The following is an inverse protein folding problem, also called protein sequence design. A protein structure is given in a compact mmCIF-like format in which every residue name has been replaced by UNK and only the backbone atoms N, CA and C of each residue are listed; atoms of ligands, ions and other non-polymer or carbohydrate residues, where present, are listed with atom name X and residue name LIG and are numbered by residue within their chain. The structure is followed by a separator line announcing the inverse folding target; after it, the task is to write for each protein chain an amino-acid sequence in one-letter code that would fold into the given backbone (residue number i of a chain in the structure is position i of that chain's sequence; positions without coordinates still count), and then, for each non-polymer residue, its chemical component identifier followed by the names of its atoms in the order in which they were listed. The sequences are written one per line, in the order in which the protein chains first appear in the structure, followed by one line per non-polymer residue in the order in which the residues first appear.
data_IF_605611163935
#
_entry.id   IF_605611163935
#
_cell.length_a   1.000
_cell.length_b   1.000
_cell.length_c   1.000
_cell.angle_alpha   90.00
_cell.angle_beta   90.00
_cell.angle_gamma   90.00
#
_symmetry.space_group_name_H-M   'P 1'
#
loop_
_entity.id
_entity.type
_entity.pdbx_description
1 polymer ?
#
# COMPACT_ATOMS: atom_id res chain seq x y z
N UNK A 1 50.40 -17.01 47.69
CA UNK A 1 49.44 -15.52 46.90
C UNK A 1 49.13 -15.69 45.82
N UNK A 2 47.89 -15.25 45.63
CA UNK A 2 46.77 -15.25 44.31
C UNK A 2 47.64 -15.33 42.48
N UNK A 3 46.89 -16.05 41.77
CA UNK A 3 46.65 -16.09 40.29
C UNK A 3 45.72 -14.88 40.27
N UNK A 4 46.51 -14.01 39.26
CA UNK A 4 45.38 -13.38 38.31
C UNK A 4 45.42 -13.21 37.04
N UNK A 5 44.48 -13.57 35.86
CA UNK A 5 43.91 -14.26 34.73
C UNK A 5 44.05 -13.27 33.68
N UNK A 6 44.84 -13.53 32.35
CA UNK A 6 44.38 -12.36 30.99
C UNK A 6 42.72 -12.54 30.82
N UNK A 7 42.69 -11.55 30.33
CA UNK A 7 41.95 -11.04 29.27
C UNK A 7 41.52 -9.43 29.25
N UNK A 8 41.66 -8.74 27.77
CA UNK A 8 40.59 -7.60 27.30
C UNK A 8 41.53 -7.09 26.20
N UNK A 9 42.23 -7.00 25.11
CA UNK A 9 42.97 -5.59 24.16
C UNK A 9 42.71 -6.38 23.05
N UNK A 10 41.07 -6.76 22.44
CA UNK A 10 41.16 -6.59 21.13
C UNK A 10 39.59 -6.36 20.85
N UNK A 11 39.14 -4.64 21.03
CA UNK A 11 37.92 -4.28 20.84
C UNK A 11 37.79 -2.99 20.61
N UNK A 12 39.02 -2.15 20.28
CA UNK A 12 39.36 -0.67 19.53
C UNK A 12 39.00 -0.68 18.14
N UNK A 13 37.80 -1.17 17.97
CA UNK A 13 37.11 -1.33 16.49
C UNK A 13 36.12 -0.62 16.50
N UNK A 14 36.08 0.45 15.53
CA UNK A 14 35.02 0.85 14.54
C UNK A 14 34.31 2.07 15.46
N UNK A 15 35.10 2.65 15.72
CA UNK A 15 34.35 4.68 15.97
C UNK A 15 34.88 4.92 14.68
N UNK A 16 34.06 6.01 13.74
CA UNK A 16 34.50 6.38 12.73
C UNK A 16 34.27 5.73 11.06
N UNK A 17 32.43 5.53 10.96
CA UNK A 17 31.82 5.57 9.73
C UNK A 17 30.52 6.12 10.00
N UNK A 18 29.99 7.11 10.81
CA UNK A 18 28.50 6.83 10.62
C UNK A 18 28.33 8.18 9.20
N UNK A 19 27.86 7.07 8.22
CA UNK A 19 27.99 7.48 6.62
C UNK A 19 26.03 7.57 7.43
N UNK A 20 26.16 8.88 7.07
CA UNK A 20 24.72 9.60 7.07
C UNK A 20 24.43 9.50 6.08
N UNK A 21 23.58 8.55 5.98
CA UNK A 21 22.32 8.28 4.62
C UNK A 21 21.44 9.10 4.52
N UNK A 22 22.27 10.58 4.18
CA UNK A 22 21.21 11.40 3.53
C UNK A 22 20.40 11.30 2.62
N UNK A 23 19.19 10.78 2.55
CA UNK A 23 17.72 10.62 2.04
C UNK A 23 17.04 9.90 2.18
N UNK A 24 15.50 10.55 2.54
CA UNK A 24 13.97 9.72 2.59
C UNK A 24 13.69 9.91 3.89
N UNK A 25 13.81 10.86 5.06
CA UNK A 25 13.06 11.22 5.70
C UNK A 25 11.66 11.02 5.34
N UNK A 26 10.71 10.20 5.65
CA UNK A 26 9.69 10.03 5.47
C UNK A 26 8.54 11.60 5.73
N UNK A 27 8.77 12.58 5.01
CA UNK A 27 8.12 13.90 4.50
C UNK A 27 7.03 13.80 4.46
N UNK A 28 5.96 13.77 5.27
CA UNK A 28 4.25 13.99 4.86
C UNK A 28 4.27 15.17 4.54
N UNK A 29 5.36 15.92 3.33
CA UNK A 29 5.20 16.93 2.99
C UNK A 29 3.71 17.33 2.08
N UNK A 30 2.95 17.90 2.70
CA UNK A 30 2.08 19.26 1.99
C UNK A 30 0.88 18.99 3.98
N UNK A 31 1.55 19.90 4.32
CA UNK A 31 0.79 20.28 5.62
C UNK A 31 0.74 21.84 5.76
N UNK A 32 -0.29 22.27 4.97
CA UNK A 32 -0.26 23.82 5.21
C UNK A 32 -1.60 23.43 6.66
N UNK A 33 -1.37 24.09 7.46
CA UNK A 33 -2.27 24.07 9.03
C UNK A 33 -2.36 22.38 9.23
N UNK A 34 -1.04 21.92 9.81
CA UNK A 34 -1.42 20.48 10.71
C UNK A 34 -1.84 21.41 12.13
N UNK A 35 -2.48 20.98 12.62
CA UNK A 35 -3.04 21.42 14.20
C UNK A 35 -2.29 20.35 15.08
N UNK A 36 -1.49 18.81 14.40
CA UNK A 36 -0.49 18.32 15.78
C UNK A 36 0.51 18.08 15.07
N UNK A 37 1.52 17.44 15.70
CA UNK A 37 2.55 17.16 15.21
C UNK A 37 3.26 15.58 16.06
N UNK A 38 4.15 14.82 15.73
CA UNK A 38 5.23 14.31 16.31
C UNK A 38 5.84 14.86 17.12
N UNK A 39 6.18 14.50 18.50
CA UNK A 39 7.14 14.63 19.12
C UNK A 39 8.54 14.25 19.22
N UNK A 40 9.35 14.86 19.43
CA UNK A 40 10.87 13.67 19.52
C UNK A 40 10.56 12.88 20.25
N UNK A 41 11.95 11.97 19.68
CA UNK A 41 11.99 10.64 20.28
C UNK A 41 12.02 10.10 21.68
N UNK A 42 10.99 9.65 22.52
CA UNK A 42 11.23 9.06 24.00
C UNK A 42 11.35 8.04 24.05
N UNK A 43 12.12 7.34 24.92
CA UNK A 43 11.52 6.16 25.75
C UNK A 43 9.96 6.19 26.61
N UNK A 44 9.29 5.16 26.18
CA UNK A 44 8.17 4.64 27.26
C UNK A 44 8.34 3.49 27.49
N UNK A 45 7.57 2.74 28.37
CA UNK A 45 7.42 1.62 29.16
C UNK A 45 6.12 0.74 28.32
N UNK A 46 6.87 -0.48 27.58
CA UNK A 46 6.55 -1.41 26.55
C UNK A 46 4.64 -1.44 27.34
N UNK A 47 4.72 -1.96 28.75
CA UNK A 47 3.88 -2.26 29.34
C UNK A 47 2.63 -1.12 29.66
N UNK A 48 2.76 -0.18 29.85
CA UNK A 48 2.28 1.19 30.28
C UNK A 48 1.30 1.85 28.74
N UNK A 49 1.55 0.84 27.51
CA UNK A 49 1.47 1.19 26.11
C UNK A 49 0.00 0.46 26.00
N UNK A 50 -1.23 1.08 25.81
CA UNK A 50 -2.66 0.26 25.57
C UNK A 50 -2.79 0.20 23.98
N UNK A 51 -2.79 -0.66 23.34
CA UNK A 51 -3.54 -1.29 22.48
C UNK A 51 -4.73 -0.22 21.65
N UNK A 52 -4.30 -0.08 20.49
CA UNK A 52 -5.10 0.51 19.54
C UNK A 52 -7.00 -0.52 19.58
N UNK A 53 -7.91 -0.10 20.48
CA UNK A 53 -9.23 -0.62 19.76
C UNK A 53 -9.45 -1.16 18.88
N UNK A 54 -9.19 -0.58 17.43
CA UNK A 54 -9.31 -1.16 16.00
C UNK A 54 -8.33 -1.63 15.61
N UNK A 55 -7.24 -1.86 16.31
CA UNK A 55 -6.36 -2.64 16.10
C UNK A 55 -6.30 -3.45 14.89
N UNK A 56 -7.00 -4.56 15.17
CA UNK A 56 -7.52 -5.93 14.66
C UNK A 56 -8.33 -5.63 13.17
N UNK A 57 -8.88 -4.61 13.36
CA UNK A 57 -9.04 -4.26 11.79
C UNK A 57 -8.15 -3.76 10.74
N UNK A 58 -7.33 -3.24 11.34
CA UNK A 58 -6.49 -2.83 10.35
C UNK A 58 -5.23 -3.45 10.20
N UNK A 59 -4.63 -4.67 11.44
CA UNK A 59 -2.93 -4.92 11.39
C UNK A 59 -2.73 -6.09 11.66
N UNK A 60 -3.78 -6.91 11.89
CA UNK A 60 -3.85 -8.43 12.08
C UNK A 60 -4.40 -9.38 11.44
N UNK A 61 -3.16 -9.79 10.08
CA UNK A 61 -3.43 -11.15 9.69
C UNK A 61 -2.09 -11.69 9.65
N UNK A 62 -1.44 -12.24 10.92
CA UNK A 62 -0.40 -13.92 10.85
C UNK A 62 -1.14 -14.64 11.43
N UNK A 63 -1.45 -16.14 10.43
CA UNK A 63 -2.31 -17.01 10.79
C UNK A 63 -0.91 -17.85 11.22
N UNK A 64 -1.08 -18.05 12.60
CA UNK A 64 0.19 -18.81 13.52
C UNK A 64 -0.10 -20.25 13.33
N UNK A 65 -1.25 -20.63 12.28
CA UNK A 65 -1.54 -21.88 11.87
C UNK A 65 -0.58 -22.36 9.87
N UNK A 66 0.10 -21.24 9.76
CA UNK A 66 0.82 -21.13 8.42
C UNK A 66 2.33 -20.82 8.64
N UNK A 67 3.15 -22.20 8.09
CA UNK A 67 4.37 -22.26 8.16
C UNK A 67 5.13 -21.03 8.27
N UNK A 68 4.36 -20.68 7.04
CA UNK A 68 5.22 -19.09 6.67
C UNK A 68 5.49 -17.73 7.17
N UNK A 69 3.88 -18.11 7.93
CA UNK A 69 3.54 -16.37 8.69
C UNK A 69 4.44 -16.48 10.12
N UNK A 70 4.48 -17.89 10.78
CA UNK A 70 5.17 -18.29 11.83
C UNK A 70 7.35 -18.19 11.96
N UNK A 71 7.39 -18.57 10.46
CA UNK A 71 8.85 -18.23 10.16
C UNK A 71 9.27 -16.83 10.17
N UNK A 72 8.15 -16.07 9.22
CA UNK A 72 8.49 -14.38 9.58
C UNK A 72 8.10 -14.06 10.14
N UNK A 73 7.36 -14.42 11.54
CA UNK A 73 7.56 -13.60 12.95
C UNK A 73 8.95 -13.45 13.49
N UNK A 74 9.12 -14.90 13.81
CA UNK A 74 10.42 -14.76 14.17
C UNK A 74 11.42 -14.47 13.69
N UNK A 75 11.53 -14.73 12.63
CA UNK A 75 12.76 -13.82 11.75
C UNK A 75 12.41 -11.97 11.92
N UNK A 76 11.25 -11.70 12.13
CA UNK A 76 10.92 -10.08 12.80
C UNK A 76 11.45 -10.16 14.03
N UNK A 77 11.39 -10.99 14.76
CA UNK A 77 11.25 -10.90 16.26
C UNK A 77 13.36 -10.78 16.35
N UNK A 78 13.79 -11.61 15.60
CA UNK A 78 15.04 -11.58 15.61
C UNK A 78 15.80 -10.71 15.11
N UNK A 79 15.44 -10.14 14.11
CA UNK A 79 15.64 -8.44 13.55
C UNK A 79 16.05 -7.18 14.39
N UNK A 80 14.74 -7.56 16.04
CA UNK A 80 14.51 -6.67 16.80
C UNK A 80 15.38 -6.37 17.88
N UNK A 81 15.55 -8.09 18.01
CA UNK A 81 16.63 -8.35 18.90
C UNK A 81 18.14 -8.01 18.78
N UNK A 82 18.50 -8.33 17.08
CA UNK A 82 20.05 -8.09 16.98
C UNK A 82 19.86 -6.39 16.41
N UNK A 83 19.28 -5.93 16.00
CA UNK A 83 18.86 -4.24 15.60
C UNK A 83 18.58 -3.33 16.27
N UNK A 84 17.60 -4.16 17.32
CA UNK A 84 16.56 -2.49 18.03
C UNK A 84 15.65 -2.15 16.95
N UNK A 85 14.62 -1.20 17.73
CA UNK A 85 13.74 -0.90 16.80
C UNK A 85 14.15 0.49 16.38
N UNK A 86 14.40 0.32 14.86
CA UNK A 86 14.79 1.73 13.71
C UNK A 86 13.65 2.80 14.02
N UNK A 87 12.25 2.08 13.77
CA UNK A 87 11.19 3.16 14.00
C UNK A 87 11.01 3.47 14.84
N UNK A 88 10.49 4.46 15.77
CA UNK A 88 9.62 4.70 16.89
C UNK A 88 8.31 4.26 16.50
N UNK A 89 7.58 3.82 18.20
CA UNK A 89 6.16 3.48 18.27
C UNK A 89 6.18 5.17 17.54
N UNK A 90 4.57 4.93 17.11
CA UNK A 90 3.79 5.90 17.82
C UNK A 90 2.43 6.20 18.06
N UNK A 91 2.24 7.29 19.43
CA UNK A 91 1.53 6.78 20.61
C UNK A 91 0.42 8.39 20.63
N UNK A 92 -0.77 8.06 21.27
CA UNK A 92 -1.67 8.90 21.48
C UNK A 92 -0.63 9.32 22.99
N UNK A 93 -0.23 10.92 22.60
CA UNK A 93 -0.23 11.57 23.33
C UNK A 93 -0.61 12.16 24.95
N UNK A 94 -0.06 12.56 26.13
CA UNK A 94 -1.20 12.99 27.30
C UNK A 94 -1.55 14.25 26.80
N UNK A 95 -1.01 15.18 25.93
CA UNK A 95 -1.53 16.53 25.51
C UNK A 95 -1.87 16.23 23.75
N UNK A 96 -1.97 15.00 23.74
CA UNK A 96 -3.16 14.89 21.74
C UNK A 96 -4.42 15.46 22.49
N UNK A 97 -5.41 16.30 21.62
CA UNK A 97 -6.72 16.34 21.99
C UNK A 97 -7.73 15.16 20.54
N UNK A 98 -8.27 14.19 20.70
CA UNK A 98 -9.32 13.86 19.40
C UNK A 98 -10.35 14.83 19.35
N UNK A 99 -10.28 15.05 17.99
CA UNK A 99 -11.44 15.77 17.49
C UNK A 99 -12.61 14.94 17.20
N UNK A 100 -13.75 15.00 18.11
CA UNK A 100 -14.49 13.99 17.32
C UNK A 100 -14.73 12.53 17.84
N UNK A 101 -13.68 12.06 18.28
CA UNK A 101 -13.49 10.98 19.23
C UNK A 101 -13.29 11.11 20.39
N UNK A 102 -13.30 9.41 20.95
CA UNK A 102 -12.79 9.90 22.27
C UNK A 102 -11.40 8.29 22.52
N UNK A 103 -10.13 8.60 23.06
CA UNK A 103 -9.28 7.95 22.87
C UNK A 103 -8.31 7.94 23.98
N UNK A 104 -7.46 7.07 24.71
CA UNK A 104 -6.79 7.65 26.13
C UNK A 104 -5.52 7.95 25.71
N UNK A 105 -5.02 8.39 26.30
CA UNK A 105 -3.24 8.47 26.73
C UNK A 105 -2.54 7.12 26.35
N UNK A 106 -1.40 7.19 26.28
CA UNK A 106 -0.82 6.18 26.03
C UNK A 106 -1.06 4.87 24.93
N UNK A 107 -2.52 5.85 23.96
CA UNK A 107 -2.79 4.39 23.03
C UNK A 107 -2.13 4.49 21.90
N UNK A 108 -1.26 3.23 21.61
CA UNK A 108 -0.48 2.79 20.64
C UNK A 108 -1.75 2.77 19.21
N UNK A 109 -0.84 4.14 18.58
CA UNK A 109 -1.53 4.10 16.75
C UNK A 109 -0.93 3.20 16.10
N UNK A 110 0.55 3.37 16.01
CA UNK A 110 1.42 2.51 14.99
C UNK A 110 2.44 1.73 16.00
N UNK A 111 3.00 0.37 15.40
CA UNK A 111 3.95 -0.58 15.44
C UNK A 111 3.17 -1.47 16.57
N UNK A 112 2.05 -1.94 16.98
CA UNK A 112 1.27 -3.17 17.50
C UNK A 112 2.42 -4.38 17.51
N UNK A 113 2.94 -4.53 16.00
CA UNK A 113 3.82 -5.68 16.42
C UNK A 113 5.43 -5.70 16.89
N UNK A 114 5.75 -4.70 16.68
CA UNK A 114 7.03 -4.05 17.80
C UNK A 114 6.74 -4.01 18.77
N UNK A 115 5.77 -3.78 19.36
CA UNK A 115 5.46 -3.60 20.84
C UNK A 115 4.94 -5.07 21.05
N UNK A 116 4.27 -6.39 20.73
CA UNK A 116 4.48 -7.59 20.76
C UNK A 116 5.75 -8.36 20.90
N UNK A 117 6.81 -8.11 20.03
CA UNK A 117 7.75 -8.56 19.82
C UNK A 117 8.53 -8.28 20.98
N UNK A 118 8.80 -6.70 21.83
CA UNK A 118 9.33 -6.41 22.92
C UNK A 118 9.27 -6.89 23.75
N UNK A 119 7.77 -7.11 24.33
CA UNK A 119 7.15 -7.87 25.23
C UNK A 119 7.77 -9.59 25.13
N UNK A 120 7.78 -10.11 23.61
CA UNK A 120 8.16 -11.51 23.77
C UNK A 120 9.71 -11.74 24.08
N UNK A 121 10.65 -10.35 24.21
CA UNK A 121 12.10 -10.50 24.29
C UNK A 121 12.42 -10.19 25.67
N UNK A 122 11.31 -9.86 26.59
CA UNK A 122 10.93 -9.07 27.48
C UNK A 122 11.68 -8.08 27.70
N UNK A 123 11.69 -6.98 26.61
CA UNK A 123 12.13 -5.66 26.95
C UNK A 123 11.37 -4.57 27.49
N UNK A 124 11.65 -4.07 28.43
CA UNK A 124 10.66 -3.00 28.80
C UNK A 124 10.67 -1.89 28.49
N UNK A 125 11.06 -1.19 27.58
CA UNK A 125 11.22 -0.09 27.01
C UNK A 125 11.14 0.42 25.48
N UNK A 126 10.48 0.85 25.08
CA UNK A 126 11.05 0.89 23.52
C UNK A 126 10.70 3.30 23.17
N UNK A 127 11.49 2.83 22.26
CA UNK A 127 11.62 4.54 21.51
C UNK A 127 10.13 4.87 20.65
N UNK A 128 9.60 5.82 21.36
CA UNK A 128 7.76 6.38 20.99
C UNK A 128 8.27 7.75 20.71
N UNK A 129 7.57 8.15 19.79
CA UNK A 129 6.76 9.40 19.29
C UNK A 129 4.95 9.83 19.48
N UNK A 130 4.95 11.03 20.12
CA UNK A 130 3.71 11.03 20.71
C UNK A 130 3.60 11.96 20.14
N UNK A 131 2.10 12.02 19.32
CA UNK A 131 0.81 12.78 18.74
C UNK A 131 0.80 13.80 19.82
N UNK A 132 1.10 14.86 19.25
CA UNK A 132 0.59 16.33 20.41
C UNK A 132 -0.43 17.46 19.87
N UNK A 133 -1.26 17.50 19.83
CA UNK A 133 -1.98 18.44 19.64
C UNK A 133 -3.40 17.92 19.40
N UNK A 134 -4.24 18.78 18.18
CA UNK A 134 -5.68 18.29 18.00
C UNK A 134 -5.40 17.56 16.62
N UNK A 135 -5.88 16.19 16.59
CA UNK A 135 -6.14 15.12 15.19
C UNK A 135 -7.20 14.66 15.44
N UNK A 136 -7.77 14.62 13.97
CA UNK A 136 -9.15 13.99 13.72
C UNK A 136 -9.05 12.56 13.44
N UNK A 137 -10.46 12.09 14.02
CA UNK A 137 -10.04 10.77 13.51
C UNK A 137 -9.89 10.04 11.92
N UNK A 138 -10.33 10.93 11.21
CA UNK A 138 -9.29 10.96 9.75
C UNK A 138 -8.37 11.02 9.73
N UNK A 139 -7.37 11.72 10.77
CA UNK A 139 -5.87 12.37 10.00
C UNK A 139 -5.69 11.00 11.22
N UNK A 140 -6.13 10.49 12.51
CA UNK A 140 -5.47 9.54 13.06
C UNK A 140 -5.71 7.83 11.97
N UNK A 141 -6.39 7.34 11.41
CA UNK A 141 -6.76 6.70 10.34
C UNK A 141 -5.16 6.72 9.09
N UNK A 142 -5.45 7.73 8.73
CA UNK A 142 -4.52 7.97 7.65
C UNK A 142 -2.86 7.58 8.60
N UNK A 143 -2.98 8.20 9.46
CA UNK A 143 -1.53 7.50 10.16
C UNK A 143 -1.38 5.97 10.72
N UNK A 144 -2.47 5.55 10.98
CA UNK A 144 -2.47 4.28 11.10
C UNK A 144 -1.86 3.32 9.49
N UNK A 145 -2.69 4.15 8.80
CA UNK A 145 -2.63 3.38 6.98
C UNK A 145 -0.86 3.68 6.78
N UNK A 146 -0.61 4.93 6.97
CA UNK A 146 0.45 4.91 6.38
C UNK A 146 1.85 4.10 6.77
N UNK A 147 1.82 3.89 8.00
CA UNK A 147 3.14 2.92 8.45
C UNK A 147 3.03 1.88 8.33
N UNK A 148 1.90 1.07 7.86
CA UNK A 148 1.86 -0.16 6.40
C UNK A 148 1.88 0.12 5.26
N UNK A 149 1.62 0.84 4.58
CA UNK A 149 1.55 1.05 2.84
C UNK A 149 2.54 0.42 2.45
N UNK A 150 3.89 0.96 2.57
CA UNK A 150 5.37 0.84 2.32
C UNK A 150 5.32 -0.56 2.43
N UNK A 151 5.18 -1.28 3.70
CA UNK A 151 5.50 -2.15 3.99
C UNK A 151 5.17 -3.69 2.87
N UNK A 152 5.79 -4.23 2.28
CA UNK A 152 5.77 -4.93 1.48
C UNK A 152 4.75 -6.46 1.77
N UNK A 153 4.45 -6.44 2.91
CA UNK A 153 3.58 -7.41 3.59
C UNK A 153 2.21 -7.24 3.52
N UNK A 154 1.88 -6.27 2.99
CA UNK A 154 0.29 -6.32 2.32
C UNK A 154 -0.24 -6.55 1.51
N UNK A 155 -0.54 -7.83 1.58
CA UNK A 155 -0.92 -9.46 0.34
C UNK A 155 -2.12 -9.38 -0.16
N UNK A 156 -3.13 -8.73 0.28
CA UNK A 156 -4.61 -8.29 0.46
C UNK A 156 -4.73 -7.27 -0.84
N UNK A 157 -5.31 -7.80 -1.91
CA UNK A 157 -5.41 -6.50 -2.85
C UNK A 157 -6.71 -5.23 -2.33
N UNK A 158 -7.58 -6.40 -1.93
CA UNK A 158 -9.03 -5.25 -1.04
C UNK A 158 -8.70 -4.54 0.09
N UNK A 159 -7.25 -5.07 0.92
CA UNK A 159 -6.95 -4.22 1.60
C UNK A 159 -5.72 -2.58 1.18
N UNK A 160 -4.81 -3.23 0.29
CA UNK A 160 -4.30 -1.94 -0.84
C UNK A 160 -4.85 -1.30 -1.08
N UNK A 161 -5.99 -1.52 -1.93
CA UNK A 161 -7.14 -0.66 -2.53
C UNK A 161 -7.93 -0.09 -1.32
N UNK A 162 -8.49 -0.14 -0.49
CA UNK A 162 -8.99 0.64 0.88
C UNK A 162 -7.95 1.89 1.38
N UNK A 163 -6.47 1.42 1.52
CA UNK A 163 -5.86 1.95 2.07
C UNK A 163 -5.46 3.06 1.02
N UNK A 164 -4.95 2.60 -0.06
CA UNK A 164 -4.58 3.91 -1.08
C UNK A 164 -6.03 5.02 -1.35
N UNK A 165 -7.49 4.15 -1.51
CA UNK A 165 -8.08 5.16 -2.03
C UNK A 165 -8.11 6.14 -0.21
N UNK A 166 -8.05 6.02 0.93
CA UNK A 166 -8.09 6.56 2.27
C UNK A 166 -6.72 7.26 2.28
N UNK A 167 -5.77 7.21 1.65
CA UNK A 167 -4.75 7.55 1.61
C UNK A 167 -5.00 9.25 0.78
N UNK A 168 -5.55 8.77 -0.79
CA UNK A 168 -6.11 9.80 -1.72
C UNK A 168 -6.70 9.73 -1.93
N UNK A 169 -7.81 10.41 -1.35
CA UNK A 169 -9.57 10.22 -1.37
C UNK A 169 -9.53 11.12 -2.53
N UNK A 170 -9.15 12.36 -2.96
CA UNK A 170 -9.13 13.15 -4.40
C UNK A 170 -9.25 12.12 -5.47
N UNK A 171 -7.96 11.59 -5.45
CA UNK A 171 -7.30 10.82 -6.93
C UNK A 171 -8.09 9.96 -7.28
N UNK A 172 -8.75 8.94 -6.54
CA UNK A 172 -9.19 7.65 -6.11
C UNK A 172 -11.12 7.99 -7.07
N UNK A 173 -11.74 9.53 -5.98
CA UNK A 173 -12.65 9.96 -6.17
C UNK A 173 -13.38 10.60 -6.94
N UNK A 174 -12.02 11.62 -7.76
CA UNK A 174 -12.46 12.79 -9.07
C UNK A 174 -12.83 11.62 -9.88
N UNK A 175 -13.29 11.43 -11.02
CA UNK A 175 -13.68 11.09 -12.15
C UNK A 175 -13.06 12.30 -13.22
N UNK A 176 -11.81 12.27 -13.56
CA UNK A 176 -11.22 13.00 -14.50
C UNK A 176 -11.68 13.18 -16.27
N UNK A 177 -12.93 13.11 -16.23
CA UNK A 177 -13.24 12.86 -17.24
C UNK A 177 -14.11 14.08 -18.08
N UNK A 178 -14.27 15.11 -17.99
CA UNK A 178 -13.89 16.46 -18.07
C UNK A 178 -12.45 17.16 -17.50
N UNK A 179 -11.62 17.51 -18.47
CA UNK A 179 -10.34 17.97 -18.22
C UNK A 179 -10.54 19.47 -17.83
N UNK A 180 -10.81 19.53 -16.13
CA UNK A 180 -10.17 21.07 -15.71
C UNK A 180 -10.21 20.82 -14.12
N UNK A 181 -8.98 21.65 -13.89
CA UNK A 181 -8.59 21.44 -12.39
C UNK A 181 -8.04 20.65 -11.85
N UNK A 182 -7.03 20.15 -12.14
CA UNK A 182 -5.67 20.19 -10.72
C UNK A 182 -5.85 20.72 -9.69
N UNK A 183 -6.65 20.16 -8.45
CA UNK A 183 -6.37 21.09 -7.04
C UNK A 183 -4.77 20.87 -7.10
N UNK A 184 -4.23 21.79 -7.11
CA UNK A 184 -2.30 21.96 -6.77
C UNK A 184 -2.08 21.19 -5.91
N UNK A 185 -3.15 20.66 -4.82
CA UNK A 185 -2.60 19.78 -3.76
C UNK A 185 -3.13 18.18 -3.78
N UNK A 186 -4.17 17.59 -4.77
CA UNK A 186 -3.67 16.29 -4.66
C UNK A 186 -2.88 15.87 -5.88
N UNK A 187 -2.08 14.38 -5.33
CA UNK A 187 -1.57 13.62 -6.08
C UNK A 187 -1.92 13.07 -6.86
N UNK A 188 -1.08 13.12 -8.34
CA UNK A 188 -1.73 12.08 -9.66
C UNK A 188 -1.29 10.90 -9.35
N UNK A 189 -1.92 9.76 -10.12
CA UNK A 189 -1.80 8.46 -10.54
C UNK A 189 -0.07 8.25 -10.95
N UNK A 190 0.71 9.03 -11.52
CA UNK A 190 2.07 9.20 -11.77
C UNK A 190 2.70 9.51 -10.62
N UNK A 191 2.69 10.22 -9.42
CA UNK A 191 3.19 10.93 -8.40
C UNK A 191 3.14 9.36 -7.19
N UNK A 192 1.95 8.63 -7.23
CA UNK A 192 1.78 7.67 -6.53
C UNK A 192 2.24 6.51 -7.22
N UNK A 193 2.51 6.29 -8.39
CA UNK A 193 3.26 5.20 -8.45
C UNK A 193 4.41 5.38 -8.77
N UNK A 194 5.20 6.18 -8.58
CA UNK A 194 6.43 6.86 -8.02
C UNK A 194 7.16 6.39 -7.05
N UNK A 195 5.87 6.89 -6.07
CA UNK A 195 6.44 6.98 -4.67
C UNK A 195 6.34 5.58 -4.16
N UNK A 196 4.98 4.77 -4.27
CA UNK A 196 4.92 3.84 -3.61
C UNK A 196 4.94 2.27 -4.95
N UNK A 197 5.91 2.41 -5.63
CA UNK A 197 6.28 0.83 -6.60
C UNK A 197 4.89 0.86 -7.37
N UNK A 198 3.75 1.09 -7.33
CA UNK A 198 2.66 0.66 -7.79
C UNK A 198 2.59 1.27 -9.13
N UNK A 199 2.50 0.31 -10.13
CA UNK A 199 2.46 0.63 -11.82
C UNK A 199 1.25 1.93 -11.88
N UNK A 200 0.93 2.84 -13.11
CA UNK A 200 -0.29 3.27 -13.61
C UNK A 200 -1.16 2.52 -13.52
N UNK A 201 -1.08 1.48 -14.52
CA UNK A 201 -2.10 0.54 -14.93
C UNK A 201 -3.08 -0.20 -13.64
N UNK A 202 -2.10 -0.59 -12.67
CA UNK A 202 -2.52 -1.33 -11.40
C UNK A 202 -3.40 -0.24 -10.68
N UNK A 203 -2.89 1.06 -10.48
CA UNK A 203 -3.69 1.92 -10.22
C UNK A 203 -5.21 2.25 -10.84
N UNK A 204 -4.99 2.41 -12.09
CA UNK A 204 -6.17 2.36 -12.81
C UNK A 204 -7.46 1.55 -12.55
N UNK A 205 -6.90 0.36 -12.33
CA UNK A 205 -7.66 -0.68 -11.91
C UNK A 205 -8.11 -0.79 -10.51
N UNK A 206 -7.45 -0.37 -9.89
CA UNK A 206 -7.78 -0.43 -7.95
C UNK A 206 -8.91 0.98 -8.12
N UNK A 207 -8.85 2.06 -8.86
CA UNK A 207 -9.60 3.65 -9.05
C UNK A 207 -11.36 2.54 -9.57
N UNK A 208 -11.16 1.26 -10.60
CA UNK A 208 -12.13 1.10 -11.11
C UNK A 208 -12.75 -0.14 -9.84
N UNK A 209 -11.98 -0.74 -9.14
CA UNK A 209 -12.41 -1.32 -7.99
C UNK A 209 -13.36 -0.53 -7.20
N UNK A 210 -12.92 0.63 -6.77
CA UNK A 210 -13.03 1.51 -5.77
C UNK A 210 -14.43 1.81 -6.19
N UNK A 211 -14.91 2.38 -7.82
CA UNK A 211 -15.88 2.89 -8.25
C UNK A 211 -17.07 1.57 -7.88
N UNK A 212 -17.00 0.34 -8.37
CA UNK A 212 -17.71 -0.54 -8.12
C UNK A 212 -17.74 -0.82 -7.44
N UNK A 213 -17.20 -0.70 -5.83
CA UNK A 213 -17.41 -0.85 -4.16
C UNK A 213 -17.96 0.11 -3.78
N UNK A 214 -18.21 1.07 -3.99
CA UNK A 214 -18.99 2.20 -4.05
C UNK A 214 -20.53 2.50 -4.31
N UNK A 215 -20.59 1.63 -5.82
CA UNK A 215 -21.96 1.37 -5.95
C UNK A 215 -22.31 -0.03 -4.94
N UNK A 216 -21.80 -0.53 -5.01
CA UNK A 216 -22.07 -2.18 -3.73
C UNK A 216 -22.49 -1.82 -2.16
N UNK A 217 -21.45 -0.16 -1.82
CA UNK A 217 -21.63 0.25 -0.46
C UNK A 217 -23.31 0.93 -0.21
N UNK A 218 -23.55 1.44 -1.72
CA UNK A 218 -24.66 2.38 -1.80
C UNK A 218 -25.76 1.89 -1.97
N UNK A 219 -25.64 0.66 -2.76
CA UNK A 219 -26.89 -0.43 -2.41
C UNK A 219 -27.27 -1.49 -1.26
N UNK A 220 -26.12 -1.01 -0.08
CA UNK A 220 -26.36 -1.37 1.12
C UNK A 220 -26.90 -0.13 2.50
N UNK A 221 -26.89 1.16 1.22
CA UNK A 221 -27.11 2.18 2.10
C UNK A 221 -26.46 2.46 3.09
N UNK A 222 -24.58 2.27 2.72
CA UNK A 222 -23.33 2.75 2.84
C UNK A 222 -22.87 4.35 2.47
N UNK A 223 -22.71 4.97 3.17
CA UNK A 223 -21.53 6.31 2.99
C UNK A 223 -19.99 5.89 1.94
N UNK A 224 -19.67 5.15 2.62
CA UNK A 224 -18.58 4.42 2.34
C UNK A 224 -18.14 3.22 2.22
N UNK A 225 -17.23 2.33 1.11
CA UNK A 225 -17.19 1.19 0.66
C UNK A 225 -16.50 0.41 2.15
N UNK A 226 -16.59 -0.36 3.00
CA UNK A 226 -15.49 -1.04 3.43
C UNK A 226 -14.82 -2.34 2.99
N UNK A 227 -13.71 -2.59 3.95
CA UNK A 227 -13.05 -4.26 3.33
C UNK A 227 -14.18 -4.92 2.53
N UNK A 228 -15.07 -5.39 3.32
CA UNK A 228 -15.98 -6.22 2.23
C UNK A 228 -16.72 -5.98 1.11
N UNK A 229 -16.82 -4.64 0.66
CA UNK A 229 -17.09 -4.24 -0.24
C UNK A 229 -16.32 -4.29 -1.54
N UNK A 230 -14.72 -3.94 -1.22
CA UNK A 230 -13.99 -4.00 -1.73
C UNK A 230 -13.14 -5.61 -2.47
N UNK A 231 -13.58 -6.72 -1.28
CA UNK A 231 -13.49 -7.64 -1.67
C UNK A 231 -14.21 -8.72 -3.06
N UNK A 232 -15.82 -8.00 -2.66
CA UNK A 232 -16.95 -7.83 -3.23
C UNK A 232 -16.66 -7.43 -5.11
N UNK A 233 -16.00 -6.33 -4.74
CA UNK A 233 -16.05 -5.59 -6.40
C UNK A 233 -15.01 -6.19 -7.10
N UNK A 234 -13.69 -6.63 -6.30
CA UNK A 234 -13.09 -7.64 -7.31
C UNK A 234 -13.12 -8.62 -7.51
N UNK A 235 -14.13 -9.63 -7.06
CA UNK A 235 -14.79 -10.73 -7.68
C UNK A 235 -15.92 -10.84 -9.00
N UNK A 236 -16.92 -9.41 -8.84
CA UNK A 236 -17.60 -9.40 -9.77
C UNK A 236 -16.85 -9.01 -10.77
N UNK A 237 -15.74 -7.72 -10.83
CA UNK A 237 -15.01 -7.57 -12.09
C UNK A 237 -14.27 -8.62 -12.37
N UNK A 238 -13.69 -9.38 -11.72
CA UNK A 238 -13.05 -11.13 -12.25
C UNK A 238 -14.00 -11.72 -12.82
N UNK A 239 -15.02 -11.65 -12.71
CA UNK A 239 -16.43 -12.54 -13.32
C UNK A 239 -16.67 -11.53 -14.26
N UNK A 240 -16.92 -10.49 -14.53
CA UNK A 240 -17.11 -9.61 -15.73
C UNK A 240 -16.34 -10.10 -16.97
N UNK A 241 -14.73 -9.71 -16.54
CA UNK A 241 -13.93 -10.61 -17.25
C UNK A 241 -14.27 -11.58 -17.81
N UNK A 242 -14.51 -12.87 -17.19
CA UNK A 242 -14.57 -14.23 -17.70
C UNK A 242 -15.64 -14.07 -18.56
N UNK A 243 -17.04 -13.59 -18.38
CA UNK A 243 -18.29 -13.44 -18.99
C UNK A 243 -18.37 -12.45 -20.25
N UNK A 244 -17.33 -11.60 -20.49
CA UNK A 244 -17.24 -11.12 -22.05
C UNK A 244 -16.36 -11.65 -22.76
N UNK A 245 -17.39 -12.44 -24.04
CA UNK A 245 -16.42 -12.84 -24.78
C UNK A 245 -15.49 -12.46 -25.54
N UNK A 246 -14.23 -13.31 -25.28
CA UNK A 246 -13.57 -12.44 -26.18
C UNK A 246 -13.46 -12.73 -28.06
N UNK A 247 -14.56 -11.55 -28.05
CA UNK A 247 -14.25 -10.89 -29.55
C UNK A 247 -12.85 -11.70 -29.80
N UNK A 248 -12.22 -12.53 -30.88
CA UNK A 248 -11.38 -13.03 -31.46
C UNK A 248 -11.10 -11.29 -32.59
N UNK A 249 -10.18 -10.79 -32.70
CA UNK A 249 -10.56 -9.26 -32.89
C UNK A 249 -10.50 -9.73 -34.98
N UNK A 250 -11.61 -9.58 -35.20
CA UNK A 250 -11.62 -10.08 -37.09
C UNK A 250 -10.83 -9.31 -37.43
N UNK A 251 -9.54 -10.69 -37.84
CA UNK A 251 -8.58 -10.52 -38.53
C UNK A 251 -8.52 -9.99 -40.02
N UNK A 252 -8.03 -8.75 -39.56
CA UNK A 252 -8.30 -7.64 -40.86
C UNK A 252 -7.07 -8.66 -42.33
N UNK A 253 -7.85 -9.30 -42.46
CA UNK A 253 -7.06 -10.29 -43.47
C UNK A 253 -6.37 -9.89 -45.08
N UNK A 254 -6.81 -8.86 -44.69
CA UNK A 254 -6.25 -7.49 -46.00
C UNK A 254 -4.61 -6.93 -45.25
N UNK A 255 -4.58 -6.43 -44.20
CA UNK A 255 -3.69 -5.75 -43.56
C UNK A 255 -2.73 -7.23 -43.39
N UNK A 256 -2.61 -8.45 -43.16
CA UNK A 256 -2.06 -9.51 -42.79
C UNK A 256 -1.43 -9.96 -44.09
N UNK A 257 -2.62 -10.30 -45.04
CA UNK A 257 -1.98 -10.68 -46.24
C UNK A 257 -1.03 -9.56 -46.86
N UNK A 258 -0.78 -8.45 -46.89
CA UNK A 258 0.03 -7.04 -47.18
C UNK A 258 1.42 -7.08 -46.47
N UNK A 259 1.24 -7.40 -44.93
CA UNK A 259 2.64 -7.62 -44.56
C UNK A 259 2.86 -8.91 -44.59
N UNK A 260 2.24 -10.09 -44.74
CA UNK A 260 3.53 -11.18 -45.11
C UNK A 260 3.42 -11.81 -46.28
N UNK A 261 2.97 -11.22 -47.52
CA UNK A 261 3.29 -11.56 -48.96
C UNK A 261 2.88 -10.19 -49.52
N UNK A 262 4.37 -8.66 -49.40
CA UNK A 262 4.47 -7.72 -49.85
C UNK A 262 4.82 -8.03 -51.27
N UNK A 263 5.28 -8.78 -52.00
CA UNK A 263 5.65 -9.20 -53.19
C UNK A 263 4.54 -9.27 -53.90
N UNK A 264 3.53 -10.28 -53.70
CA UNK A 264 2.20 -10.87 -54.03
C UNK A 264 1.49 -9.58 -54.10
N UNK A 265 1.43 -8.52 -53.20
CA UNK A 265 0.63 -7.31 -53.15
C UNK A 265 0.73 -6.55 -54.20
N UNK A 266 2.23 -5.94 -54.36
CA UNK A 266 2.96 -5.33 -55.30
C UNK A 266 3.01 -6.00 -56.81
N UNK A 267 2.33 -7.42 -56.72
CA UNK A 267 2.44 -7.62 -58.52
C UNK A 267 0.85 -7.89 -59.12
N UNK A 268 0.32 -8.14 -58.43
CA UNK A 268 -1.24 -7.99 -59.06
C UNK A 268 -1.72 -6.86 -58.65
N UNK A 269 -2.74 -6.62 -59.54
CA UNK A 269 -3.57 -5.53 -60.03
C UNK A 269 -5.02 -5.53 -58.84
N UNK A 270 -5.30 -4.03 -59.03
CA UNK A 270 -6.22 -3.62 -58.20
C UNK A 270 -7.77 -5.31 -57.84
N UNK A 271 -7.90 -5.02 -59.26
CA UNK A 271 -8.98 -6.99 -59.83
C UNK A 271 -8.53 -7.78 -59.27
N UNK A 272 -7.81 -8.56 -59.62
CA UNK A 272 -7.11 -9.68 -59.07
C UNK A 272 -6.61 -9.49 -57.74
N UNK A 273 -6.17 -8.64 -56.64
CA UNK A 273 -6.18 -8.06 -55.08
C UNK A 273 -7.71 -8.62 -54.61
N UNK A 274 -8.66 -7.84 -55.49
CA UNK A 274 -10.04 -8.06 -54.82
C UNK A 274 -10.98 -9.74 -55.21
N UNK A 275 -10.48 -10.53 -56.12
CA UNK A 275 -11.00 -11.36 -56.00
C UNK A 275 -9.98 -12.84 -55.20
N UNK A 276 -8.91 -11.99 -55.44
CA UNK A 276 -7.79 -12.97 -53.88
C UNK A 276 -8.89 -12.73 -52.65
N UNK A 277 -8.90 -11.67 -52.18
CA UNK A 277 -9.51 -11.42 -50.71
C UNK A 277 -10.92 -12.40 -50.76
N UNK A 278 -11.65 -11.98 -51.94
CA UNK A 278 -13.31 -12.17 -51.92
C UNK A 278 -13.26 -14.07 -51.77
N UNK A 279 -11.59 -14.80 -52.09
CA UNK A 279 -11.52 -15.77 -52.13
C UNK A 279 -11.25 -16.56 -51.29
N UNK A 280 -10.20 -15.96 -50.63
CA UNK A 280 -9.76 -16.11 -48.88
C UNK A 280 -10.87 -16.07 -48.17
N UNK A 281 -11.57 -14.75 -48.04
CA UNK A 281 -12.54 -14.34 -46.82
C UNK A 281 -14.18 -15.84 -47.29
N UNK A 282 -14.25 -16.56 -48.57
CA UNK A 282 -14.98 -17.47 -48.53
C UNK A 282 -14.08 -18.85 -47.89
N UNK A 283 -13.14 -18.99 -47.72
CA UNK A 283 -12.31 -19.70 -47.17
C UNK A 283 -12.14 -19.84 -45.97
N UNK A 284 -12.29 -18.94 -44.75
CA UNK A 284 -12.31 -18.33 -43.94
C UNK A 284 -13.65 -18.37 -43.51
N UNK A 285 -14.77 -18.01 -43.71
CA UNK A 285 -15.97 -17.97 -42.82
C UNK A 285 -16.74 -19.29 -43.66
N UNK A 286 -16.34 -20.42 -44.08
CA UNK A 286 -16.73 -22.17 -43.93
C UNK A 286 -16.57 -22.41 -42.51
#
# INVERSE_FOLDING_TARGET
MSAKTKKSAMFESLGQNILVSNKESFSLQNQTNKNWELSPVRNANVSELLDHPDNIKFFDYWDKSKKEDELAWSRFVDRIKKGGIHDPLIVFGPRANAVGFSLKPNTLITGHRRKKALKELGITEAPVRYIEGKITLRELEVLMLSDNFDRRQIKDPAQVIYILVNLFPDTFQKDNRGGDLSSKDSKTLAEISKTHGISVPQLKRYKAVYREALRLAQGAKQSNPGPTEFKQALKNLANKRKATPKQKPKVDIKSQFVKKFPFLHSKLTKAEQTKLFQAIEKMVNV
#
